data_IF_055594489376
#
_entry.id   IF_055594489376
#
_cell.length_a   1.000
_cell.length_b   1.000
_cell.length_c   1.000
_cell.angle_alpha   90.00
_cell.angle_beta   90.00
_cell.angle_gamma   90.00
#
_symmetry.space_group_name_H-M   'P 1'
#
loop_
_entity.id
_entity.type
_entity.pdbx_description
1 polymer ?
#
# COMPACT_ATOMS: atom_id res chain seq x y z
N UNK A 1 14.78 -10.70 2.67
CA UNK A 1 13.42 -10.65 2.76
C UNK A 1 12.67 -11.45 2.22
N UNK A 2 11.98 -12.24 2.67
CA UNK A 2 11.08 -13.04 1.89
C UNK A 2 10.04 -13.07 3.21
N UNK A 3 8.12 -12.76 2.28
CA UNK A 3 6.82 -12.77 3.09
C UNK A 3 5.99 -12.03 2.25
N UNK A 4 4.99 -12.75 2.62
CA UNK A 4 3.47 -12.26 2.50
C UNK A 4 3.05 -10.70 2.98
N UNK A 5 2.18 -10.11 2.26
CA UNK A 5 1.58 -9.00 2.32
C UNK A 5 0.05 -9.36 1.81
N UNK A 6 -0.81 -9.09 3.39
CA UNK A 6 -2.05 -9.52 3.15
C UNK A 6 -2.71 -8.33 3.93
N UNK A 7 -4.12 -7.69 2.74
CA UNK A 7 -5.27 -7.22 3.13
C UNK A 7 -5.89 -7.58 3.63
N UNK A 8 -7.08 -7.38 4.62
CA UNK A 8 -8.51 -7.62 4.59
C UNK A 8 -9.34 -6.00 4.17
N UNK A 9 -10.04 -6.37 3.04
CA UNK A 9 -11.00 -5.25 2.68
C UNK A 9 -12.92 -5.54 2.42
N UNK A 10 -12.86 -4.53 2.14
CA UNK A 10 -14.60 -4.23 1.85
C UNK A 10 -15.32 -4.14 0.87
N UNK A 11 -16.76 -3.68 0.86
CA UNK A 11 -17.05 -3.30 -0.34
C UNK A 11 -16.84 -1.85 -0.53
N UNK A 12 -16.77 -0.93 0.70
CA UNK A 12 -16.10 0.47 0.48
C UNK A 12 -14.75 0.62 -0.34
N UNK A 13 -13.65 -0.03 0.17
CA UNK A 13 -12.80 0.05 -0.45
C UNK A 13 -12.52 -0.50 -1.96
N UNK A 14 -13.46 -1.45 -2.31
CA UNK A 14 -13.24 -1.57 -3.56
C UNK A 14 -13.92 -0.91 -4.31
N UNK A 15 -15.18 -0.14 -3.90
CA UNK A 15 -15.55 1.11 -4.72
C UNK A 15 -14.31 2.35 -4.72
N UNK A 16 -13.39 2.50 -3.90
CA UNK A 16 -12.52 3.22 -4.17
C UNK A 16 -11.93 3.72 -5.52
N UNK A 17 -11.58 4.79 -6.09
CA UNK A 17 -10.89 4.76 -7.56
C UNK A 17 -9.37 4.55 -7.04
N UNK A 18 -8.72 4.74 -5.91
CA UNK A 18 -7.39 4.18 -5.79
C UNK A 18 -6.97 2.84 -5.55
N UNK A 19 -8.38 1.99 -5.15
CA UNK A 19 -8.09 0.40 -4.66
C UNK A 19 -8.30 -0.07 -5.94
N UNK A 20 -8.70 0.40 -7.10
CA UNK A 20 -8.74 0.10 -8.91
C UNK A 20 -7.47 0.29 -8.89
N UNK A 21 -7.18 1.64 -9.18
CA UNK A 21 -6.00 2.19 -9.62
C UNK A 21 -4.33 0.72 -9.27
N UNK A 22 -4.20 0.57 -7.95
CA UNK A 22 -3.59 0.08 -7.37
C UNK A 22 -3.70 -1.87 -7.76
N UNK A 23 -5.23 -2.34 -7.90
CA UNK A 23 -5.23 -3.94 -8.17
C UNK A 23 -4.96 -3.60 -9.77
N UNK A 24 -5.29 -2.64 -10.57
CA UNK A 24 -4.64 -2.90 -12.03
C UNK A 24 -3.31 -3.12 -12.07
N UNK A 25 -2.38 -1.90 -11.51
CA UNK A 25 -0.68 -2.09 -11.22
C UNK A 25 -0.63 -3.25 -10.61
N UNK A 26 -0.69 -3.75 -9.76
CA UNK A 26 -0.36 -5.05 -9.01
C UNK A 26 -0.86 -6.23 -9.86
N UNK A 27 -1.64 -6.45 -10.51
CA UNK A 27 -1.97 -7.10 -11.75
C UNK A 27 -0.84 -7.23 -12.72
N UNK A 28 -0.66 -6.22 -13.51
CA UNK A 28 0.16 -5.78 -14.51
C UNK A 28 1.49 -6.66 -13.93
N UNK A 29 1.85 -6.04 -12.73
CA UNK A 29 3.34 -6.21 -12.08
C UNK A 29 3.37 -7.71 -11.67
N UNK A 30 1.98 -8.88 -11.67
CA UNK A 30 2.18 -10.14 -11.13
C UNK A 30 2.59 -10.27 -9.51
N UNK A 31 2.15 -9.61 -8.75
CA UNK A 31 2.75 -9.42 -7.54
C UNK A 31 2.04 -10.87 -6.31
N UNK A 32 2.31 -11.28 -6.55
CA UNK A 32 1.82 -12.84 -6.30
C UNK A 32 2.13 -12.99 -4.57
N UNK A 33 3.03 -12.45 -4.17
CA UNK A 33 2.39 -12.27 -2.48
C UNK A 33 1.64 -11.45 -2.17
N UNK A 34 1.03 -10.51 -2.64
CA UNK A 34 -0.56 -9.63 -1.75
C UNK A 34 -1.50 -10.55 -2.25
N UNK A 35 -2.59 -10.75 -0.70
CA UNK A 35 -3.06 -11.52 -0.71
C UNK A 35 -4.23 -10.60 0.05
N UNK A 36 -5.61 -10.65 -0.62
CA UNK A 36 -6.67 -10.04 0.06
C UNK A 36 -7.50 -11.16 0.34
N UNK A 37 -8.21 -10.57 1.62
CA UNK A 37 -9.38 -10.99 1.64
C UNK A 37 -10.46 -9.95 1.69
N UNK A 38 -11.27 -10.02 0.67
CA UNK A 38 -12.71 -9.16 0.74
C UNK A 38 -13.69 -9.76 1.98
N UNK A 39 -14.14 -9.20 2.60
CA UNK A 39 -15.38 -9.32 3.28
C UNK A 39 -16.32 -8.71 3.05
N UNK A 40 -16.74 -9.78 1.86
CA UNK A 40 -18.58 -9.77 1.04
C UNK A 40 -19.63 -10.10 1.80
N UNK A 41 -19.93 -8.96 2.35
CA UNK A 41 -21.37 -9.27 3.63
C UNK A 41 -22.65 -8.34 2.85
N UNK A 42 -22.47 -7.69 1.42
CA UNK A 42 -23.11 -6.78 0.82
C UNK A 42 -23.84 -5.45 1.76
N UNK A 43 -23.40 -5.15 2.59
CA UNK A 43 -23.74 -3.71 3.32
C UNK A 43 -22.17 -3.01 3.47
N UNK A 44 -22.93 -1.82 3.12
CA UNK A 44 -22.48 -0.61 3.21
C UNK A 44 -22.90 0.07 4.17
N UNK A 45 -22.32 1.66 4.64
CA UNK A 45 -23.05 2.72 5.69
C UNK A 45 -24.78 2.83 5.38
N UNK A 46 -24.68 3.07 4.13
CA UNK A 46 -26.49 3.65 3.74
C UNK A 46 -27.34 2.74 3.49
N UNK A 47 -27.02 1.68 3.51
CA UNK A 47 -27.38 0.68 2.98
C UNK A 47 -27.28 -0.71 2.41
N UNK A 48 -27.83 -2.03 2.16
CA UNK A 48 -27.09 -2.89 1.02
C UNK A 48 -26.65 -2.29 -0.19
N UNK A 49 -25.49 -2.84 -0.63
CA UNK A 49 -24.86 -2.94 -1.94
C UNK A 49 -25.70 -2.51 -3.16
N UNK A 50 -26.85 -3.18 -3.02
CA UNK A 50 -27.27 -2.86 -4.01
C UNK A 50 -27.67 -1.82 -4.96
N UNK A 51 -27.82 -0.82 -3.70
CA UNK A 51 -28.09 0.30 -3.81
C UNK A 51 -27.39 1.61 -4.69
N UNK A 52 -25.63 1.20 -4.87
CA UNK A 52 -25.41 1.36 -5.80
C UNK A 52 -23.63 0.22 -5.71
N UNK A 53 -23.45 -0.95 -5.45
CA UNK A 53 -22.31 -1.21 -5.88
C UNK A 53 -22.88 -3.05 -6.58
N UNK A 54 -23.19 -2.92 -7.67
CA UNK A 54 -24.08 -4.50 -8.37
C UNK A 54 -22.85 -4.80 -9.12
N UNK A 55 -21.87 -3.86 -9.54
CA UNK A 55 -20.64 -4.40 -10.34
C UNK A 55 -20.42 -6.09 -9.95
N UNK A 56 -19.60 -6.93 -11.00
CA UNK A 56 -18.86 -8.28 -10.87
C UNK A 56 -17.53 -7.77 -10.28
N UNK A 57 -17.40 -7.67 -9.23
CA UNK A 57 -15.97 -7.46 -8.40
C UNK A 57 -15.04 -8.60 -9.03
N UNK A 58 -15.42 -10.01 -8.88
CA UNK A 58 -15.21 -11.02 -9.34
C UNK A 58 -14.41 -11.33 -10.96
N UNK A 59 -15.03 -10.34 -11.92
CA UNK A 59 -14.53 -10.09 -13.42
C UNK A 59 -14.03 -9.43 -13.77
N UNK A 60 -13.98 -7.61 -12.45
CA UNK A 60 -13.08 -6.92 -12.37
C UNK A 60 -12.06 -7.33 -12.17
N UNK A 61 -11.65 -8.20 -10.94
CA UNK A 61 -10.21 -8.54 -10.36
C UNK A 61 -9.68 -9.54 -11.33
N UNK A 62 -10.08 -10.29 -12.08
CA UNK A 62 -10.00 -11.16 -12.64
C UNK A 62 -9.53 -10.70 -14.21
N UNK A 63 -9.85 -9.34 -14.74
CA UNK A 63 -9.51 -8.77 -16.08
C UNK A 63 -8.30 -8.04 -15.63
N UNK A 64 -8.11 -7.70 -14.11
CA UNK A 64 -6.71 -7.11 -14.19
C UNK A 64 -5.41 -8.00 -14.22
N UNK A 65 -5.97 -9.38 -13.85
CA UNK A 65 -5.08 -10.87 -13.95
C UNK A 65 -4.22 -10.72 -12.48
N UNK A 66 -5.54 -11.16 -11.49
CA UNK A 66 -5.31 -11.54 -10.28
C UNK A 66 -5.99 -12.82 -10.41
N UNK A 67 -5.48 -13.27 -9.42
CA UNK A 67 -5.87 -14.95 -8.80
C UNK A 67 -7.45 -14.83 -8.20
N UNK A 68 -8.76 -15.40 -8.52
CA UNK A 68 -9.71 -14.76 -8.18
C UNK A 68 -10.38 -15.88 -7.22
N UNK A 69 -11.09 -16.34 -6.04
CA UNK A 69 -11.31 -17.00 -5.37
C UNK A 69 -12.94 -16.91 -4.60
N UNK A 70 -14.09 -17.37 -4.73
CA UNK A 70 -15.22 -16.78 -3.76
C UNK A 70 -15.39 -18.41 -2.73
N UNK A 71 -16.14 -18.32 -1.58
CA UNK A 71 -15.88 -19.18 -0.73
C UNK A 71 -16.75 -18.82 0.43
N UNK A 72 -17.40 -19.75 1.53
CA UNK A 72 -17.98 -19.17 2.28
C UNK A 72 -16.76 -18.33 3.28
N UNK A 73 -16.89 -17.26 3.70
CA UNK A 73 -16.26 -16.97 5.30
C UNK A 73 -16.40 -17.26 5.74
N UNK A 74 -17.64 -17.87 6.66
CA UNK A 74 -17.64 -18.30 7.68
C UNK A 74 -17.19 -19.85 8.17
N UNK A 75 -16.37 -20.62 7.09
CA UNK A 75 -15.99 -21.66 7.25
C UNK A 75 -14.59 -21.41 7.04
N UNK A 76 -13.82 -21.81 8.47
CA UNK A 76 -12.43 -21.69 9.09
C UNK A 76 -11.69 -22.69 7.72
N UNK A 77 -12.12 -23.50 7.47
CA UNK A 77 -11.27 -24.92 6.93
C UNK A 77 -11.41 -23.96 5.25
N UNK A 78 -12.63 -23.45 5.18
CA UNK A 78 -12.58 -23.00 3.86
C UNK A 78 -11.53 -21.92 3.54
N UNK A 79 -11.60 -20.75 4.24
CA UNK A 79 -10.43 -19.73 3.95
C UNK A 79 -9.17 -20.50 4.57
N UNK A 80 -8.73 -21.25 5.25
CA UNK A 80 -7.32 -22.37 4.77
C UNK A 80 -6.99 -22.56 4.05
N UNK A 81 -8.25 -23.36 3.01
CA UNK A 81 -7.86 -23.76 1.99
C UNK A 81 -7.57 -22.48 0.93
N UNK A 82 -8.43 -21.72 0.90
CA UNK A 82 -7.98 -20.32 -0.42
C UNK A 82 -6.65 -19.98 0.44
N UNK A 83 -6.36 -19.43 1.73
CA UNK A 83 -5.29 -18.95 1.41
C UNK A 83 -3.94 -19.98 1.06
N UNK A 84 -4.02 -21.33 1.01
CA UNK A 84 -3.49 -21.98 0.46
C UNK A 84 -2.56 -22.28 -1.18
N UNK A 85 -4.44 -22.12 -1.65
CA UNK A 85 -4.45 -21.67 -3.06
C UNK A 85 -3.66 -20.20 -3.49
N UNK A 86 -4.08 -19.44 -2.96
CA UNK A 86 -3.50 -17.94 -2.90
C UNK A 86 -1.97 -17.99 -2.93
N UNK A 87 -1.46 -18.71 -2.15
CA UNK A 87 -0.20 -18.61 -1.76
C UNK A 87 0.73 -19.56 -2.93
N UNK A 88 -0.01 -20.76 -4.05
CA UNK A 88 0.74 -21.22 -4.84
C UNK A 88 1.08 -20.19 -6.14
N UNK A 89 -0.18 -19.90 -6.39
CA UNK A 89 -0.52 -18.89 -7.19
C UNK A 89 0.35 -17.40 -7.60
N UNK A 90 1.39 -17.63 -8.57
CA UNK A 90 1.71 -16.22 -9.18
C UNK A 90 1.38 -15.02 -9.31
N UNK A 91 0.15 -15.05 -9.29
CA UNK A 91 -0.29 -13.92 -9.57
C UNK A 91 -1.06 -13.16 -8.02
N UNK A 92 -1.19 -11.66 -8.26
CA UNK A 92 -1.84 -11.19 -6.40
C UNK A 92 -3.12 -12.10 -6.44
N UNK A 93 -3.52 -12.41 -5.14
CA UNK A 93 -4.81 -13.27 -5.32
C UNK A 93 -5.86 -11.85 -4.37
N UNK A 94 -7.09 -12.11 -4.78
CA UNK A 94 -8.08 -11.74 -3.95
C UNK A 94 -9.70 -13.44 -3.77
N UNK A 95 -9.74 -13.12 -2.50
CA UNK A 95 -10.70 -13.92 -1.56
C UNK A 95 -11.75 -13.32 -1.24
N UNK A 96 -12.95 -13.57 -2.28
CA UNK A 96 -14.39 -13.00 -1.50
C UNK A 96 -14.60 -14.26 -0.83
N UNK A 97 -14.80 -13.42 0.50
CA UNK A 97 -15.20 -14.28 2.03
C UNK A 97 -16.41 -13.83 1.81
N UNK A 98 -17.38 -15.19 1.65
CA UNK A 98 -18.81 -14.54 2.08
C UNK A 98 -19.16 -14.40 3.35
N UNK A 99 -19.46 -13.47 4.12
CA UNK A 99 -19.93 -13.30 5.20
C UNK A 99 -21.13 -12.56 5.65
N UNK A 100 -21.59 -12.68 7.32
CA UNK A 100 -23.10 -12.15 7.65
C UNK A 100 -22.13 -10.84 8.54
N UNK A 101 -22.39 -9.40 7.84
CA UNK A 101 -22.31 -8.82 8.93
C UNK A 101 -23.36 -8.49 10.47
N UNK A 102 -22.58 -8.15 11.56
CA UNK A 102 -22.93 -8.49 12.69
C UNK A 102 -23.45 -10.11 13.14
N UNK A 103 -23.16 -11.00 12.49
CA UNK A 103 -23.45 -12.52 12.96
C UNK A 103 -22.95 -12.71 14.37
N UNK A 104 -24.68 -13.58 14.68
CA UNK A 104 -25.37 -13.84 15.78
C UNK A 104 -26.17 -12.59 16.61
N UNK A 105 -26.22 -11.43 15.97
CA UNK A 105 -27.17 -10.73 16.64
C UNK A 105 -28.76 -10.83 16.14
N UNK A 106 -29.66 -11.13 17.19
CA UNK A 106 -31.14 -11.49 16.57
C UNK A 106 -31.24 -10.37 15.80
N UNK A 107 -31.47 -9.02 16.00
CA UNK A 107 -31.84 -8.01 15.49
C UNK A 107 -30.89 -6.99 14.48
N UNK A 108 -29.48 -7.24 14.68
CA UNK A 108 -28.89 -6.69 13.92
C UNK A 108 -27.87 -7.64 12.59
N UNK A 109 -27.86 -8.75 12.78
CA UNK A 109 -27.30 -9.45 11.98
C UNK A 109 -27.95 -9.23 10.33
N UNK A 110 -26.87 -9.40 9.43
CA UNK A 110 -27.08 -9.39 8.03
C UNK A 110 -27.48 -7.71 7.62
N UNK A 111 -27.70 -7.10 8.98
CA UNK A 111 -28.63 -5.31 8.68
C UNK A 111 -27.60 -4.07 8.81
N UNK A 112 -27.79 -3.07 7.91
CA UNK A 112 -26.66 -1.35 7.88
C UNK A 112 -26.35 -1.33 9.03
N UNK A 113 -27.25 -1.47 10.09
CA UNK A 113 -26.99 -1.09 11.29
C UNK A 113 -26.23 -1.76 11.82
N UNK A 114 -25.62 -2.46 11.92
CA UNK A 114 -24.48 -3.66 12.21
C UNK A 114 -23.48 -2.58 12.26
N UNK A 115 -23.10 -2.35 11.21
CA UNK A 115 -21.71 -1.16 10.68
C UNK A 115 -21.92 -0.10 12.22
N UNK A 116 -22.70 0.80 11.84
CA UNK A 116 -22.78 2.43 12.86
C UNK A 116 -23.13 1.69 13.64
N UNK A 117 -24.05 1.04 14.31
CA UNK A 117 -24.52 1.53 15.88
C UNK A 117 -24.31 0.21 16.68
N UNK A 118 -23.75 1.14 17.93
CA UNK A 118 -23.50 0.15 19.30
C UNK A 118 -24.41 -0.70 19.77
N UNK A 119 -23.83 -1.86 19.82
CA UNK A 119 -24.87 -3.01 20.28
C UNK A 119 -24.93 -2.69 21.65
N UNK A 120 -26.88 -2.20 21.82
CA UNK A 120 -27.38 -1.89 23.38
C UNK A 120 -27.31 -3.83 24.35
N UNK A 121 -27.18 -3.33 25.52
CA UNK A 121 -26.98 -4.15 26.33
C UNK A 121 -27.53 -5.47 26.12
N UNK A 122 -29.01 -5.91 25.93
CA UNK A 122 -30.01 -6.48 25.95
C UNK A 122 -29.33 -7.34 24.48
N UNK A 123 -28.97 -6.38 23.45
CA UNK A 123 -28.63 -7.58 21.75
C UNK A 123 -27.42 -8.26 22.62
N UNK A 124 -26.18 -7.56 23.15
CA UNK A 124 -25.16 -7.94 23.14
C UNK A 124 -25.28 -9.07 24.15
N UNK A 125 -26.24 -9.44 24.93
CA UNK A 125 -26.38 -10.61 26.05
C UNK A 125 -26.63 -11.65 25.13
N UNK A 126 -27.99 -11.06 24.07
CA UNK A 126 -28.21 -12.41 23.22
C UNK A 126 -27.08 -12.86 22.46
N UNK A 127 -26.81 -11.95 21.56
CA UNK A 127 -25.27 -12.36 20.66
C UNK A 127 -24.24 -13.11 21.23
N UNK A 128 -23.93 -12.94 23.12
CA UNK A 128 -22.82 -13.15 23.53
C UNK A 128 -23.51 -14.96 23.86
N UNK A 129 -25.43 -15.14 24.00
CA UNK A 129 -25.66 -16.43 24.49
C UNK A 129 -25.91 -17.13 23.13
N UNK A 130 -25.52 -16.60 22.13
CA UNK A 130 -25.88 -17.22 20.54
C UNK A 130 -24.66 -18.09 20.65
N UNK A 131 -23.06 -17.04 20.30
CA UNK A 131 -21.82 -17.44 20.76
C UNK A 131 -21.09 -18.45 21.71
N UNK A 132 -22.10 -18.70 22.50
CA UNK A 132 -22.09 -19.74 23.65
C UNK A 132 -21.09 -19.44 24.78
N UNK A 133 -20.68 -17.65 24.73
CA UNK A 133 -20.17 -17.08 26.02
C UNK A 133 -21.21 -17.20 27.42
N UNK A 134 -20.12 -17.24 28.36
CA UNK A 134 -20.91 -17.15 29.69
C UNK A 134 -21.49 -15.90 29.80
N UNK A 135 -22.57 -16.06 30.40
CA UNK A 135 -23.97 -14.90 30.87
C UNK A 135 -23.19 -13.96 31.66
N UNK A 136 -23.21 -12.65 31.39
CA UNK A 136 -22.74 -11.37 32.08
C UNK A 136 -21.47 -11.14 32.02
N UNK A 137 -20.76 -12.02 31.02
CA UNK A 137 -19.27 -12.37 30.77
C UNK A 137 -19.09 -10.25 29.90
N UNK A 138 -18.20 -10.00 30.39
CA UNK A 138 -17.68 -8.64 29.63
C UNK A 138 -15.87 -8.86 29.48
N UNK A 139 -15.29 -8.91 27.82
CA UNK A 139 -13.77 -8.88 28.27
C UNK A 139 -13.68 -10.11 28.54
N UNK A 140 -14.30 -11.12 28.02
CA UNK A 140 -13.71 -12.28 28.46
C UNK A 140 -12.88 -13.63 27.33
N UNK A 141 -11.91 -14.23 27.54
CA UNK A 141 -11.06 -14.52 26.87
C UNK A 141 -11.39 -15.94 27.26
N UNK A 142 -11.88 -16.75 26.65
CA UNK A 142 -11.32 -18.74 27.08
C UNK A 142 -10.00 -19.13 27.02
N UNK A 143 -9.83 -20.00 27.31
CA UNK A 143 -8.66 -20.78 28.27
C UNK A 143 -8.06 -21.53 27.07
N UNK A 144 -8.98 -21.89 26.00
CA UNK A 144 -8.71 -22.49 24.74
C UNK A 144 -7.88 -21.25 23.65
N UNK A 145 -8.65 -20.23 23.23
CA UNK A 145 -7.88 -18.80 22.78
C UNK A 145 -6.54 -18.73 23.18
N UNK A 146 -6.41 -18.32 24.78
CA UNK A 146 -5.29 -18.37 25.57
C UNK A 146 -4.23 -19.33 24.89
N UNK A 147 -4.60 -20.60 24.98
CA UNK A 147 -3.43 -21.75 24.62
C UNK A 147 -3.60 -21.37 23.02
N UNK A 148 -4.29 -20.99 22.23
CA UNK A 148 -3.95 -21.07 21.25
C UNK A 148 -2.92 -19.69 20.90
N UNK A 149 -3.32 -18.87 21.74
CA UNK A 149 -2.36 -17.86 21.60
C UNK A 149 -0.63 -17.90 21.93
N UNK A 150 -0.50 -19.26 22.92
CA UNK A 150 0.86 -19.76 23.41
C UNK A 150 1.65 -20.23 22.45
N UNK A 151 1.16 -20.96 21.41
CA UNK A 151 1.18 -22.13 20.20
C UNK A 151 1.64 -21.02 19.02
N UNK A 152 0.61 -19.64 18.80
CA UNK A 152 1.40 -18.69 17.86
C UNK A 152 2.39 -17.83 18.32
N UNK A 153 2.82 -17.49 19.54
CA UNK A 153 4.03 -17.09 19.98
C UNK A 153 5.30 -17.63 20.22
N UNK A 154 5.29 -19.12 20.22
CA UNK A 154 6.03 -20.04 20.33
C UNK A 154 6.23 -20.27 18.55
N UNK A 155 5.58 -20.62 17.96
CA UNK A 155 5.99 -20.87 16.46
C UNK A 155 6.70 -19.49 15.80
N UNK A 156 5.84 -17.94 16.04
CA UNK A 156 6.58 -16.62 15.91
C UNK A 156 8.27 -16.67 16.42
N UNK A 157 8.51 -17.18 17.71
CA UNK A 157 9.78 -16.90 18.32
C UNK A 157 10.85 -18.22 16.99
N UNK A 158 10.32 -19.17 16.83
CA UNK A 158 11.03 -19.91 16.17
C UNK A 158 10.96 -19.58 14.65
N UNK A 159 10.38 -18.83 13.68
CA UNK A 159 10.49 -18.51 12.37
C UNK A 159 11.62 -17.29 12.44
N UNK A 160 11.12 -16.28 13.37
CA UNK A 160 12.17 -15.36 13.76
C UNK A 160 13.84 -15.99 13.94
N UNK A 161 13.68 -16.62 15.01
CA UNK A 161 15.28 -17.68 15.21
C UNK A 161 15.72 -18.32 13.95
N UNK A 162 14.62 -18.65 12.91
CA UNK A 162 15.37 -19.55 11.92
C UNK A 162 15.99 -18.09 10.83
N UNK A 163 14.84 -16.78 10.84
CA UNK A 163 14.98 -15.83 10.34
C UNK A 163 16.84 -15.34 10.24
N UNK A 164 16.66 -14.92 11.80
CA UNK A 164 17.92 -14.45 12.55
C UNK A 164 19.03 -15.34 12.28
N UNK A 165 19.28 -16.59 12.22
CA UNK A 165 20.04 -17.74 11.89
C UNK A 165 20.81 -17.30 9.89
N UNK A 166 19.38 -17.32 9.46
CA UNK A 166 19.66 -17.18 7.71
C UNK A 166 20.17 -16.34 7.36
N UNK A 167 19.79 -14.77 8.26
CA UNK A 167 20.55 -13.29 8.28
C UNK A 167 22.25 -13.16 8.37
N UNK A 168 22.16 -14.14 9.33
CA UNK A 168 23.41 -14.12 10.08
C UNK A 168 24.22 -14.84 8.90
N UNK A 169 24.29 -15.96 7.91
CA UNK A 169 24.88 -16.78 7.60
C UNK A 169 24.79 -16.26 6.04
N UNK A 170 23.52 -15.26 5.94
CA UNK A 170 23.39 -14.23 4.74
C UNK A 170 25.01 -13.40 4.83
N UNK A 171 25.35 -12.57 6.39
CA UNK A 171 26.09 -12.04 6.40
C UNK A 171 27.42 -12.49 6.54
N UNK A 172 27.57 -13.55 7.31
CA UNK A 172 28.77 -13.98 7.06
C UNK A 172 29.28 -14.38 5.59
N UNK A 173 28.47 -14.88 4.13
CA UNK A 173 28.77 -15.47 3.09
C UNK A 173 28.70 -13.89 1.78
N UNK A 174 28.07 -12.67 2.48
CA UNK A 174 28.14 -11.42 1.65
C UNK A 174 27.79 -10.11 2.73
N UNK A 175 29.07 -9.85 3.54
CA UNK A 175 29.27 -8.84 4.16
C UNK A 175 28.81 -7.65 4.10
N UNK A 176 29.46 -7.09 2.25
CA UNK A 176 29.18 -5.82 1.94
C UNK A 176 27.92 -5.61 2.05
N UNK A 177 27.32 -6.54 1.32
CA UNK A 177 25.47 -6.10 1.08
C UNK A 177 24.46 -6.78 1.86
N UNK A 178 25.09 -7.19 2.97
CA UNK A 178 24.55 -7.17 4.37
C UNK A 178 24.84 -6.07 5.22
N UNK A 179 25.90 -5.22 5.16
CA UNK A 179 25.80 -4.07 5.92
C UNK A 179 25.16 -3.15 5.08
N UNK A 180 24.98 -3.38 4.18
CA UNK A 180 23.79 -2.26 2.97
C UNK A 180 22.46 -2.61 3.60
N UNK A 181 22.28 -3.67 3.53
CA UNK A 181 20.31 -4.47 3.61
C UNK A 181 20.21 -3.71 5.03
N UNK A 182 21.57 -4.07 6.29
CA UNK A 182 21.12 -3.66 7.18
C UNK A 182 20.51 -2.19 7.72
N UNK A 183 21.42 -1.50 7.23
CA UNK A 183 22.06 0.56 6.67
C UNK A 183 20.06 0.68 6.37
N UNK A 184 20.00 -0.22 4.83
CA UNK A 184 18.29 0.13 3.91
C UNK A 184 17.75 0.15 5.48
N UNK A 185 17.53 -0.94 6.01
CA UNK A 185 16.05 -1.68 7.23
C UNK A 185 16.28 -0.50 8.32
N UNK A 186 17.45 0.18 8.40
CA UNK A 186 17.33 1.57 9.66
C UNK A 186 17.09 2.64 9.44
N UNK A 187 17.14 2.68 8.07
CA UNK A 187 16.57 4.14 7.08
C UNK A 187 18.04 5.52 7.19
N UNK A 188 19.41 4.73 7.28
CA UNK A 188 20.46 5.21 7.35
C UNK A 188 20.90 5.27 5.71
N UNK A 189 20.97 6.51 5.51
CA UNK A 189 21.53 6.69 4.29
C UNK A 189 22.91 6.61 3.78
N UNK A 190 24.01 6.05 3.20
CA UNK A 190 25.04 5.80 2.99
C UNK A 190 25.79 6.53 2.38
N UNK A 191 27.18 6.90 2.96
CA UNK A 191 27.96 7.78 2.38
C UNK A 191 28.21 9.03 2.91
N UNK A 192 29.05 9.54 1.75
CA UNK A 192 29.14 11.07 1.58
C UNK A 192 28.12 11.79 0.23
N UNK A 193 26.59 11.25 0.09
CA UNK A 193 25.57 11.59 -0.56
C UNK A 193 25.65 13.25 -1.18
N UNK A 194 25.85 13.83 0.25
CA UNK A 194 26.37 15.61 -0.24
C UNK A 194 27.07 15.43 -1.09
N UNK A 195 28.56 14.57 -1.59
CA UNK A 195 29.59 14.94 -2.09
C UNK A 195 29.07 15.05 -3.75
N UNK A 196 28.39 13.92 -3.97
CA UNK A 196 27.57 13.92 -5.34
C UNK A 196 26.80 14.46 -6.02
N UNK A 197 26.04 15.76 -5.27
CA UNK A 197 25.07 16.43 -5.79
C UNK A 197 26.10 17.62 -6.70
N UNK A 198 25.60 18.07 -7.97
CA UNK A 198 25.80 18.73 -8.82
C UNK A 198 25.99 19.92 -7.90
N UNK A 199 26.85 21.10 -8.74
CA UNK A 199 26.70 22.43 -8.30
C UNK A 199 26.39 23.07 -9.88
N UNK A 200 25.44 23.96 -9.74
CA UNK A 200 25.44 24.73 -10.32
C UNK A 200 25.44 25.89 -10.66
N UNK A 201 26.28 26.44 -11.59
CA UNK A 201 27.17 27.71 -11.65
C UNK A 201 26.14 29.05 -11.92
N UNK A 202 26.37 30.51 -11.39
CA UNK A 202 25.17 31.90 -11.47
C UNK A 202 25.61 31.71 -12.86
N UNK A 203 24.66 31.80 -13.67
CA UNK A 203 24.50 32.90 -14.83
C UNK A 203 24.25 31.64 -16.00
N UNK A 204 23.49 30.20 -15.53
CA UNK A 204 23.10 29.11 -16.68
C UNK A 204 21.98 28.85 -16.31
N UNK A 205 21.47 28.83 -17.35
CA UNK A 205 19.82 29.42 -17.04
C UNK A 205 19.43 27.78 -17.28
N UNK A 206 18.67 27.37 -16.07
CA UNK A 206 18.47 25.57 -16.64
C UNK A 206 16.77 25.51 -15.63
N UNK A 207 15.81 24.99 -16.23
CA UNK A 207 14.70 24.68 -15.50
C UNK A 207 14.97 23.51 -14.17
N UNK A 208 14.30 24.01 -12.91
CA UNK A 208 14.21 23.45 -11.53
C UNK A 208 14.20 21.98 -11.83
N UNK A 209 13.06 21.65 -13.01
CA UNK A 209 12.86 19.83 -12.92
C UNK A 209 14.05 19.10 -13.38
N UNK A 210 15.09 19.98 -14.15
CA UNK A 210 15.95 19.67 -15.16
C UNK A 210 17.20 19.66 -14.25
N UNK A 211 17.19 20.33 -13.33
CA UNK A 211 18.27 20.21 -12.32
C UNK A 211 18.35 19.07 -11.14
N UNK A 212 16.48 18.78 -10.91
CA UNK A 212 16.27 17.86 -9.98
C UNK A 212 16.48 16.29 -11.07
N UNK A 213 16.01 16.08 -12.35
CA UNK A 213 16.82 14.70 -13.18
C UNK A 213 18.20 14.77 -12.67
N UNK A 214 19.27 15.88 -12.91
CA UNK A 214 20.86 15.83 -12.46
C UNK A 214 20.87 15.34 -11.10
N UNK A 215 20.38 15.66 -10.24
CA UNK A 215 20.54 15.61 -8.91
C UNK A 215 19.94 14.21 -8.27
N UNK A 216 18.87 13.54 -8.98
CA UNK A 216 18.28 12.06 -9.21
C UNK A 216 19.23 10.68 -9.54
N UNK A 217 20.01 11.45 -10.65
CA UNK A 217 21.03 10.43 -11.22
C UNK A 217 22.07 10.59 -10.55
N UNK A 218 22.20 11.45 -10.01
CA UNK A 218 23.72 11.30 -8.75
C UNK A 218 23.40 11.17 -7.90
N UNK A 219 22.47 11.17 -7.22
CA UNK A 219 22.14 9.99 -6.14
C UNK A 219 21.94 8.88 -6.24
N UNK A 220 21.46 8.16 -7.08
CA UNK A 220 21.09 6.94 -7.25
C UNK A 220 22.02 6.53 -8.03
N UNK A 221 23.36 6.95 -8.34
CA UNK A 221 25.04 5.98 -7.92
C UNK A 221 25.45 5.84 -6.72
N UNK A 222 25.20 6.37 -5.52
CA UNK A 222 24.98 6.16 -4.14
C UNK A 222 24.40 5.41 -3.16
N UNK A 223 22.96 5.60 -3.55
CA UNK A 223 21.96 5.20 -2.91
C UNK A 223 21.48 4.39 -3.89
N UNK A 224 21.37 2.75 -3.79
CA UNK A 224 21.15 1.94 -4.43
C UNK A 224 19.45 1.51 -4.18
N UNK A 225 19.00 1.90 -3.08
CA UNK A 225 17.68 2.20 -2.56
C UNK A 225 17.00 2.68 -3.02
N UNK A 226 17.56 3.87 -3.40
CA UNK A 226 16.43 5.07 -3.92
C UNK A 226 15.38 4.51 -5.28
N UNK A 227 14.37 4.31 -5.16
CA UNK A 227 13.22 3.22 -6.53
C UNK A 227 11.94 4.48 -6.02
N UNK A 228 11.48 4.27 -7.30
CA UNK A 228 10.46 5.27 -7.67
C UNK A 228 10.40 5.37 -9.17
N UNK A 229 9.30 6.61 -9.58
CA UNK A 229 8.99 6.88 -10.72
C UNK A 229 7.99 7.79 -11.09
N UNK A 230 7.13 7.99 -12.36
CA UNK A 230 6.08 8.73 -12.58
C UNK A 230 4.88 7.95 -12.75
N UNK A 231 3.40 8.72 -12.53
CA UNK A 231 2.81 8.72 -13.14
C UNK A 231 1.96 9.21 -14.62
N UNK A 232 2.92 8.31 -15.31
CA UNK A 232 3.28 8.45 -17.14
C UNK A 232 3.55 9.87 -17.44
N UNK A 233 4.42 10.20 -16.49
CA UNK A 233 5.16 11.57 -16.79
C UNK A 233 6.92 11.67 -16.60
N UNK A 234 7.12 10.48 -16.54
CA UNK A 234 8.92 10.87 -16.57
C UNK A 234 9.78 11.16 -16.98
N UNK A 235 9.40 11.02 -18.70
CA UNK A 235 10.03 12.33 -19.70
C UNK A 235 9.72 13.64 -19.40
N UNK A 236 8.71 14.24 -18.66
CA UNK A 236 7.81 15.60 -18.53
C UNK A 236 8.66 16.00 -17.38
N UNK A 237 8.91 15.42 -16.37
CA UNK A 237 9.16 15.26 -14.95
C UNK A 237 10.32 14.99 -14.72
N UNK A 238 11.24 14.87 -15.42
CA UNK A 238 12.83 14.60 -15.88
C UNK A 238 13.05 13.75 -14.53
N UNK A 239 12.88 12.54 -13.90
CA UNK A 239 12.99 11.50 -12.98
C UNK A 239 13.47 10.63 -12.73
N UNK A 240 13.37 10.02 -14.49
CA UNK A 240 13.92 8.66 -14.77
C UNK A 240 15.41 8.47 -14.47
N UNK A 241 15.84 7.19 -12.96
CA UNK A 241 16.95 6.61 -12.86
C UNK A 241 17.70 6.23 -14.44
N UNK A 242 18.90 6.92 -14.52
CA UNK A 242 19.43 6.26 -16.21
C UNK A 242 20.40 4.61 -15.08
N UNK A 243 20.43 4.02 -16.46
CA UNK A 243 20.97 2.84 -16.30
C UNK A 243 20.13 1.82 -14.92
N UNK A 244 18.81 2.65 -14.38
CA UNK A 244 18.49 2.21 -13.06
C UNK A 244 17.07 0.63 -13.77
N UNK A 245 16.89 0.51 -14.74
CA UNK A 245 15.67 -0.53 -14.98
C UNK A 245 14.69 -0.20 -14.94
N UNK A 246 13.87 -0.90 -15.61
CA UNK A 246 12.15 -0.84 -15.52
C UNK A 246 12.04 -1.70 -14.36
N UNK A 247 11.02 -1.48 -13.15
CA UNK A 247 10.10 -2.65 -12.46
C UNK A 247 9.20 -3.34 -13.31
N UNK A 248 9.41 -4.30 -13.52
CA UNK A 248 8.28 -5.32 -14.11
C UNK A 248 8.42 -6.92 -14.09
N UNK A 249 7.75 -7.45 -14.04
CA UNK A 249 7.41 -9.22 -13.71
C UNK A 249 8.60 -9.94 -13.73
N UNK A 250 9.53 -9.02 -15.36
CA UNK A 250 10.64 -9.88 -15.39
C UNK A 250 12.12 -9.65 -14.28
N UNK A 251 11.67 -8.63 -14.40
CA UNK A 251 12.53 -7.73 -13.67
C UNK A 251 12.80 -6.71 -12.65
N UNK A 252 12.18 -7.65 -11.28
CA UNK A 252 11.94 -6.69 -9.66
C UNK A 252 13.05 -6.30 -9.25
N UNK A 253 14.78 -6.10 -10.15
CA UNK A 253 15.40 -5.26 -9.60
C UNK A 253 15.26 -3.94 -10.24
N UNK A 254 14.58 -3.64 -11.30
CA UNK A 254 14.61 -2.52 -11.76
C UNK A 254 14.05 -1.44 -10.57
N UNK A 255 14.79 -0.26 -11.25
CA UNK A 255 14.30 1.22 -9.62
C UNK A 255 13.27 1.88 -10.39
N UNK A 256 13.10 1.90 -12.05
CA UNK A 256 11.87 2.90 -12.45
C UNK A 256 10.77 2.37 -12.42
N UNK A 257 9.75 2.57 -11.39
CA UNK A 257 8.32 2.08 -11.47
C UNK A 257 7.32 2.89 -12.29
N UNK A 258 6.97 2.27 -13.58
CA UNK A 258 6.11 2.75 -14.30
C UNK A 258 4.53 2.81 -13.97
N UNK A 259 4.15 3.67 -13.17
CA UNK A 259 3.05 3.78 -12.20
C UNK A 259 1.78 3.63 -13.29
N UNK A 260 2.03 4.29 -14.14
CA UNK A 260 0.95 4.63 -15.43
C UNK A 260 0.26 6.03 -14.90
N UNK A 261 -1.17 6.34 -15.59
CA UNK A 261 -1.72 7.33 -15.05
C UNK A 261 -2.82 7.09 -13.58
N UNK A 262 -2.07 6.92 -12.90
CA UNK A 262 -2.45 6.89 -11.39
C UNK A 262 -2.19 7.57 -9.94
N UNK A 263 -2.53 8.75 -10.24
CA UNK A 263 -1.57 9.27 -9.12
C UNK A 263 -1.48 9.04 -7.64
N UNK A 264 -3.23 8.45 -7.79
CA UNK A 264 -3.29 8.45 -6.22
C UNK A 264 -3.42 7.58 -6.02
N UNK A 265 -3.44 6.26 -7.09
CA UNK A 265 -2.48 4.79 -6.34
C UNK A 265 -1.02 4.50 -6.28
N UNK A 266 -0.39 5.71 -6.54
CA UNK A 266 1.34 5.68 -7.03
C UNK A 266 1.54 6.14 -5.34
N UNK A 267 0.66 7.44 -4.87
CA UNK A 267 0.74 7.41 -3.36
C UNK A 267 0.34 7.06 -2.51
N UNK A 268 -0.66 5.95 -2.65
CA UNK A 268 -0.75 5.04 -1.99
C UNK A 268 0.44 3.55 -1.82
N UNK A 269 0.92 3.74 -3.52
CA UNK A 269 2.14 2.80 -3.11
C UNK A 269 2.94 3.02 -2.40
N UNK A 270 3.32 4.26 -2.47
CA UNK A 270 4.86 4.55 -2.37
C UNK A 270 4.53 5.03 -1.00
N UNK A 271 3.60 5.51 -0.28
CA UNK A 271 3.30 5.01 1.40
C UNK A 271 3.36 3.74 1.53
N UNK A 272 2.97 2.24 1.16
CA UNK A 272 2.72 1.25 1.35
C UNK A 272 4.62 0.94 1.21
N UNK A 273 5.27 1.29 0.53
CA UNK A 273 6.89 1.04 0.20
C UNK A 273 7.39 1.88 1.90
N UNK A 274 6.92 2.91 1.82
CA UNK A 274 7.73 3.74 2.84
C UNK A 274 7.19 2.96 4.31
N UNK A 275 6.20 2.53 4.66
CA UNK A 275 6.16 1.43 5.37
C UNK A 275 6.72 -0.11 5.77
N UNK A 276 6.80 -0.26 4.92
CA UNK A 276 7.58 -1.94 4.30
C UNK A 276 9.29 -1.25 5.14
N UNK A 277 10.10 -0.25 4.66
CA UNK A 277 11.03 0.16 4.60
C UNK A 277 12.00 -0.35 3.89
N UNK A 278 13.52 -0.32 3.91
CA UNK A 278 14.40 -0.68 3.28
C UNK A 278 14.71 -0.31 1.74
N UNK A 279 13.49 0.78 1.41
CA UNK A 279 13.94 1.85 0.29
C UNK A 279 13.62 3.26 0.18
N UNK A 280 13.80 4.30 -0.38
CA UNK A 280 13.44 5.61 -0.92
C UNK A 280 12.76 5.57 -1.64
N UNK A 281 11.26 5.90 -1.46
CA UNK A 281 10.42 5.78 -2.16
C UNK A 281 9.93 7.36 -2.82
N UNK A 282 9.92 7.87 -3.89
CA UNK A 282 9.61 9.11 -4.52
C UNK A 282 8.39 8.15 -6.14
N UNK A 283 7.91 9.76 -5.87
CA UNK A 283 6.70 9.55 -6.97
C UNK A 283 6.93 11.11 -7.77
N UNK A 284 6.51 11.48 -9.28
CA UNK A 284 6.15 11.91 -9.69
C UNK A 284 4.98 12.66 -10.65
N UNK A 285 4.65 13.44 -10.76
CA UNK A 285 3.43 14.41 -11.60
C UNK A 285 3.79 15.73 -11.87
N UNK A 286 2.78 16.15 -12.60
CA UNK A 286 2.60 17.49 -12.49
C UNK A 286 1.43 18.12 -11.02
N UNK A 287 2.31 19.64 -10.75
CA UNK A 287 1.84 20.25 -9.54
C UNK A 287 0.06 20.27 -9.55
N UNK A 288 0.07 20.24 -10.20
CA UNK A 288 -1.48 20.53 -10.75
C UNK A 288 -2.46 19.30 -10.25
N UNK A 289 -2.03 18.37 -10.61
CA UNK A 289 -2.47 16.62 -10.28
C UNK A 289 -2.05 15.93 -9.19
N UNK A 290 -1.40 17.41 -7.93
CA UNK A 290 -1.28 16.73 -6.72
C UNK A 290 -2.60 16.49 -6.09
N UNK A 291 -3.46 17.16 -6.21
CA UNK A 291 -5.21 17.22 -5.97
C UNK A 291 -5.67 15.29 -5.52
N UNK A 292 -5.39 15.25 -7.09
CA UNK A 292 -5.86 13.70 -7.34
C UNK A 292 -5.28 12.66 -6.00
N UNK A 293 -4.02 13.31 -5.89
CA UNK A 293 -3.64 12.25 -4.45
C UNK A 293 -3.44 12.63 -3.15
N UNK A 294 -4.26 14.17 -2.42
CA UNK A 294 -3.65 14.80 -1.77
C UNK A 294 -4.10 13.87 -0.76
N UNK A 295 -5.48 12.67 -0.85
CA UNK A 295 -5.90 12.09 0.65
C UNK A 295 -4.65 10.91 0.70
N UNK A 296 -3.95 10.31 0.16
CA UNK A 296 -2.86 9.49 0.19
C UNK A 296 -1.61 10.67 0.52
N UNK A 297 -0.99 11.88 0.28
CA UNK A 297 0.18 11.97 0.62
C UNK A 297 -0.64 12.76 2.10
N UNK A 298 -1.67 13.24 2.80
CA UNK A 298 -2.40 13.70 4.18
C UNK A 298 -1.84 12.21 5.02
N UNK A 299 -2.05 11.13 4.47
CA UNK A 299 -1.78 9.54 4.98
C UNK A 299 -0.26 9.83 5.49
N UNK A 300 0.63 10.00 4.15
CA UNK A 300 2.05 10.57 4.14
C UNK A 300 2.50 11.06 5.36
N UNK A 301 1.65 12.19 5.32
CA UNK A 301 2.40 13.28 6.46
C UNK A 301 1.93 12.83 8.08
N UNK A 302 0.85 12.31 7.94
CA UNK A 302 -0.14 11.89 9.37
C UNK A 302 0.50 10.81 10.00
N UNK A 303 1.61 9.93 9.11
CA UNK A 303 2.21 8.81 9.64
C UNK A 303 3.73 9.01 9.62
N UNK A 304 3.97 10.31 9.23
CA UNK A 304 5.53 10.22 9.44
C UNK A 304 6.19 9.31 8.77
N UNK A 305 5.88 9.36 7.34
CA UNK A 305 6.87 8.55 6.51
C UNK A 305 7.59 9.28 5.49
N UNK A 306 8.71 8.74 5.02
CA UNK A 306 9.69 9.92 4.15
C UNK A 306 9.51 9.88 2.70
N UNK A 307 8.45 9.99 2.30
CA UNK A 307 8.02 9.36 1.03
C UNK A 307 8.47 11.20 0.11
N UNK A 308 8.93 11.01 -0.97
CA UNK A 308 9.32 12.41 -1.99
C UNK A 308 8.70 12.49 -2.80
N UNK A 309 7.66 13.74 -2.91
CA UNK A 309 7.06 14.17 -4.09
C UNK A 309 7.87 15.08 -4.90
N UNK A 310 7.95 14.98 -6.65
CA UNK A 310 8.54 15.46 -7.54
C UNK A 310 7.23 16.07 -8.32
N UNK A 311 6.74 17.19 -7.79
CA UNK A 311 5.99 18.24 -8.54
C UNK A 311 5.84 18.59 -9.18
N UNK A 312 6.26 19.32 -10.63
CA UNK A 312 6.67 19.72 -11.43
C UNK A 312 5.74 20.86 -12.26
N UNK A 313 6.56 21.17 -13.16
CA UNK A 313 5.07 22.67 -13.86
C UNK A 313 4.50 23.21 -13.01
N UNK A 314 5.08 24.16 -11.93
CA UNK A 314 4.62 24.11 -10.48
C UNK A 314 3.29 25.48 -10.62
N UNK A 315 3.26 26.61 -11.98
CA UNK A 315 2.76 27.56 -12.57
C UNK A 315 2.39 27.47 -13.15
N UNK A 316 1.41 29.14 -13.79
CA UNK A 316 1.25 29.41 -14.68
C UNK A 316 2.07 29.88 -16.22
N UNK A 317 3.45 29.01 -15.57
CA UNK A 317 4.86 29.00 -16.70
C UNK A 317 4.70 28.06 -17.44
N UNK A 318 3.67 27.24 -17.24
CA UNK A 318 3.52 26.21 -18.34
C UNK A 318 2.48 26.64 -19.54
N UNK A 319 2.46 27.76 -19.54
CA UNK A 319 1.70 28.37 -20.95
C UNK A 319 0.50 27.53 -21.70
N UNK A 320 0.42 26.79 -22.98
CA UNK A 320 -0.02 26.12 -23.82
C UNK A 320 -1.10 25.49 -23.64
N UNK A 321 -0.92 24.65 -22.73
CA UNK A 321 -2.03 23.88 -22.28
C UNK A 321 -3.29 24.20 -20.94
N UNK A 322 -2.70 25.57 -20.84
CA UNK A 322 -4.05 26.55 -20.02
C UNK A 322 -4.43 25.96 -18.72
N UNK A 323 -5.33 26.50 -18.17
CA UNK A 323 -5.83 26.93 -17.12
C UNK A 323 -6.27 25.44 -15.87
N UNK A 324 -6.36 24.54 -16.35
CA UNK A 324 -6.16 23.36 -16.31
C UNK A 324 -5.21 22.36 -16.16
N UNK A 325 -3.90 23.03 -16.35
CA UNK A 325 -2.98 22.65 -16.06
C UNK A 325 -1.86 23.40 -15.47
N UNK A 326 -2.27 24.57 -14.92
CA UNK A 326 -1.42 25.92 -14.29
C UNK A 326 -2.22 25.36 -12.94
N UNK A 327 -0.69 25.28 -11.73
CA UNK A 327 -1.05 25.32 -10.35
C UNK A 327 -1.30 26.92 -9.83
N UNK A 328 -2.71 27.17 -9.27
CA UNK A 328 -2.40 28.47 -8.59
C UNK A 328 -2.76 27.79 -7.06
N UNK A 329 -3.66 27.33 -6.24
CA UNK A 329 -4.18 27.22 -4.99
C UNK A 329 -3.12 25.94 -4.42
N UNK A 330 -2.28 25.26 -5.25
CA UNK A 330 -1.94 23.94 -4.73
C UNK A 330 -0.36 24.14 -3.95
N UNK A 331 -0.14 25.44 -3.77
CA UNK A 331 1.03 25.50 -2.53
C UNK A 331 0.65 25.50 -1.14
N UNK A 332 -0.43 26.68 -1.39
CA UNK A 332 -0.95 26.50 -0.32
C UNK A 332 -1.99 25.56 0.80
N UNK A 333 -2.53 24.70 -0.45
CA UNK A 333 -3.14 23.06 -0.01
C UNK A 333 -1.85 22.65 0.51
N UNK A 334 -0.95 22.44 0.11
CA UNK A 334 0.06 21.35 0.90
C UNK A 334 0.85 22.02 2.09
N UNK A 335 0.87 23.34 2.04
CA UNK A 335 1.49 23.71 3.07
C UNK A 335 0.91 23.99 4.27
N UNK A 336 -0.40 24.00 3.98
CA UNK A 336 -1.53 23.24 5.05
C UNK A 336 -1.57 22.91 5.97
N UNK A 337 -1.45 21.18 5.33
CA UNK A 337 -1.01 20.60 6.20
C UNK A 337 -0.06 20.02 6.50
N UNK A 338 -0.30 19.86 8.37
CA UNK A 338 0.57 19.22 9.16
C UNK A 338 1.47 18.20 8.79
N UNK A 339 3.35 17.95 9.25
CA UNK A 339 3.82 17.60 8.86
C UNK A 339 3.82 17.35 7.32
N UNK A 340 4.34 18.45 6.36
CA UNK A 340 4.86 18.43 5.20
C UNK A 340 5.16 19.37 4.66
N UNK A 341 6.57 19.01 4.45
CA UNK A 341 7.73 20.33 3.96
C UNK A 341 7.22 19.94 2.33
N UNK A 342 7.19 21.44 2.33
CA UNK A 342 7.02 22.02 0.58
C UNK A 342 8.23 23.16 0.56
#
# INVERSE_FOLDING_TARGET
IDHYTYGIVSDGDLMEGIASEAASLAGHLQLGKVIYLYDNNHVTIDGYTDIAYTEDWAKRFDAYGWHVQSIDGMDGAAVAAALAAAKADPRPSIIGCKTVIGYGSPKLEGTPKAHSDAFGEEELAKTRAFLGFPAGSRFYVPDAVQALRHQFLARGAALEEASRAALAAYAAAYPDEAAELKRFMAGELSGNWQEVLPQFKPGEAMATRNAGGTIINALAGVLPNLIGGSADLAASNKNTIKDGGSFAPDNYAGRNINFGVREHGMAGILNGMAYHGGVIPFGATFFVFSDYMRGSMRLAALSGLPVIYILTHDSVGVGEDGPTHQPVEHLASLRAMPNMTV
#
